data_IF_687019989210
#
_entry.id   IF_687019989210
#
_cell.length_a   1.000
_cell.length_b   1.000
_cell.length_c   1.000
_cell.angle_alpha   90.00
_cell.angle_beta   90.00
_cell.angle_gamma   90.00
#
_symmetry.space_group_name_H-M   'P 1'
#
loop_
_entity.id
_entity.type
_entity.pdbx_description
1 polymer ?
#
# COMPACT_ATOMS: atom_id res chain seq x y z
N UNK A 1 -18.40 -22.40 4.46
CA UNK A 1 -18.81 -22.37 2.65
C UNK A 1 -20.16 -22.89 3.07
N UNK A 2 -20.88 -24.00 3.14
CA UNK A 2 -21.84 -24.61 2.96
C UNK A 2 -23.22 -23.78 3.21
N UNK A 3 -22.92 -22.50 4.56
CA UNK A 3 -23.97 -21.95 4.80
C UNK A 3 -23.67 -20.27 4.76
N UNK A 4 -22.94 -20.31 3.81
CA UNK A 4 -22.87 -18.49 2.82
C UNK A 4 -22.46 -18.80 1.62
N UNK A 5 -22.34 -20.09 0.80
CA UNK A 5 -22.03 -19.65 -0.21
C UNK A 5 -20.66 -19.40 -0.58
N UNK A 6 -19.61 -19.46 -0.01
CA UNK A 6 -18.56 -18.75 -0.41
C UNK A 6 -17.37 -19.97 -0.35
N UNK A 7 -16.21 -19.08 -0.68
CA UNK A 7 -15.09 -20.35 -1.25
C UNK A 7 -14.39 -20.26 0.03
N UNK A 8 -13.56 -21.39 0.24
CA UNK A 8 -12.68 -21.66 1.02
C UNK A 8 -11.58 -20.68 1.64
N UNK A 9 -11.17 -19.81 0.65
CA UNK A 9 -10.25 -18.87 1.04
C UNK A 9 -11.27 -17.58 1.64
N UNK A 10 -12.30 -17.14 1.10
CA UNK A 10 -13.01 -16.19 1.66
C UNK A 10 -13.80 -16.36 2.47
N UNK A 11 -13.99 -17.61 3.12
CA UNK A 11 -14.46 -18.30 4.36
C UNK A 11 -13.71 -18.43 5.62
N UNK A 12 -12.27 -18.38 5.06
CA UNK A 12 -11.24 -18.18 6.31
C UNK A 12 -11.14 -16.66 6.14
N UNK A 13 -11.31 -16.22 5.19
CA UNK A 13 -10.96 -14.47 5.91
C UNK A 13 -11.72 -13.98 6.66
N UNK A 14 -13.21 -14.75 6.40
CA UNK A 14 -14.55 -13.94 7.87
C UNK A 14 -13.89 -14.37 8.43
N UNK A 15 -13.63 -16.17 9.16
CA UNK A 15 -13.33 -16.08 10.14
C UNK A 15 -11.87 -15.68 11.05
N UNK A 16 -11.04 -15.33 10.38
CA UNK A 16 -10.16 -14.26 10.81
C UNK A 16 -10.74 -12.36 11.32
N UNK A 17 -11.77 -12.28 10.87
CA UNK A 17 -12.05 -11.19 11.01
C UNK A 17 -12.61 -10.67 11.76
N UNK A 18 -14.08 -11.84 12.15
CA UNK A 18 -15.28 -12.30 13.56
C UNK A 18 -14.84 -13.02 14.34
N UNK A 19 -13.12 -13.07 14.98
CA UNK A 19 -12.72 -14.00 16.25
C UNK A 19 -12.72 -12.77 17.37
N UNK A 20 -13.35 -13.35 18.77
CA UNK A 20 -13.00 -13.01 19.73
C UNK A 20 -12.67 -14.71 19.88
N UNK A 21 -11.66 -14.62 20.57
CA UNK A 21 -11.20 -15.91 21.15
C UNK A 21 -11.50 -16.04 22.53
N UNK A 22 -12.78 -16.86 22.69
CA UNK A 22 -12.63 -18.03 24.06
C UNK A 22 -13.84 -18.19 24.53
N UNK A 23 -14.14 -19.61 24.58
CA UNK A 23 -15.36 -20.14 25.09
C UNK A 23 -16.71 -19.20 24.92
N UNK A 24 -17.52 -20.17 24.47
CA UNK A 24 -18.93 -20.42 24.22
C UNK A 24 -19.97 -21.10 23.52
N UNK A 25 -20.88 -21.82 24.09
CA UNK A 25 -21.54 -22.90 23.34
C UNK A 25 -22.12 -22.42 22.04
N UNK A 26 -22.70 -23.52 21.04
CA UNK A 26 -23.13 -23.48 19.72
C UNK A 26 -24.74 -22.41 19.61
N UNK A 27 -23.82 -21.36 19.82
CA UNK A 27 -25.04 -20.55 19.60
C UNK A 27 -25.02 -20.23 17.89
N UNK A 28 -26.24 -20.08 17.12
CA UNK A 28 -26.65 -19.64 15.94
C UNK A 28 -25.85 -18.41 15.44
N UNK A 29 -25.06 -18.29 14.47
CA UNK A 29 -24.24 -17.23 13.96
C UNK A 29 -25.09 -16.88 12.67
N UNK A 30 -25.83 -15.40 13.59
CA UNK A 30 -26.11 -14.30 12.74
C UNK A 30 -25.17 -13.86 11.89
N UNK A 31 -25.42 -13.35 10.53
CA UNK A 31 -25.08 -13.12 9.33
C UNK A 31 -23.63 -12.09 9.97
N UNK A 32 -22.62 -12.18 9.43
CA UNK A 32 -21.36 -11.77 9.54
C UNK A 32 -21.60 -10.03 8.92
N UNK A 33 -21.66 -8.91 9.92
CA UNK A 33 -21.39 -7.85 9.39
C UNK A 33 -19.81 -7.71 9.37
N UNK A 34 -19.19 -8.16 8.94
CA UNK A 34 -18.02 -7.66 8.22
C UNK A 34 -18.17 -6.51 7.33
N UNK A 35 -18.04 -5.42 7.82
CA UNK A 35 -18.37 -4.37 7.22
C UNK A 35 -17.69 -4.13 5.71
N UNK A 36 -18.66 -4.06 5.23
CA UNK A 36 -18.18 -4.04 3.75
C UNK A 36 -17.72 -2.71 3.30
N UNK A 37 -16.27 -2.40 2.38
CA UNK A 37 -15.99 -0.86 2.63
C UNK A 37 -17.00 -0.15 2.07
N UNK A 38 -17.39 1.30 2.53
CA UNK A 38 -18.23 2.26 2.86
C UNK A 38 -19.00 1.93 0.68
N UNK A 39 -20.32 1.50 0.54
CA UNK A 39 -20.41 1.91 -0.88
C UNK A 39 -20.57 2.86 -0.91
N UNK A 40 -19.35 3.03 -1.69
CA UNK A 40 -18.87 4.06 -2.88
C UNK A 40 -19.47 4.40 -4.05
N UNK A 41 -20.80 5.45 -3.44
CA UNK A 41 -21.98 5.95 -4.63
C UNK A 41 -20.96 6.62 -5.89
N UNK A 42 -21.31 6.72 -6.98
CA UNK A 42 -20.23 6.68 -8.24
C UNK A 42 -21.23 8.84 -8.03
N UNK A 43 -19.42 8.93 -7.21
CA UNK A 43 -19.08 10.09 -8.12
C UNK A 43 -17.34 10.13 -9.20
N UNK A 44 -17.76 10.70 -10.31
CA UNK A 44 -15.69 10.40 -10.34
C UNK A 44 -14.75 11.60 -10.82
N UNK A 45 -14.93 11.76 -9.28
CA UNK A 45 -13.96 13.31 -8.34
C UNK A 45 -13.30 12.37 -7.71
N UNK A 46 -11.97 13.56 -8.22
CA UNK A 46 -10.70 13.05 -7.69
C UNK A 46 -10.59 13.27 -6.06
N UNK A 47 -11.54 13.78 -5.61
CA UNK A 47 -11.46 13.51 -4.05
C UNK A 47 -12.28 12.09 -3.88
N UNK A 48 -13.12 11.31 -4.75
CA UNK A 48 -13.62 10.04 -4.36
C UNK A 48 -12.33 8.82 -4.55
N UNK A 49 -11.78 9.49 -5.77
CA UNK A 49 -10.79 8.22 -6.03
C UNK A 49 -9.85 8.35 -5.06
N UNK A 50 -9.09 9.24 -4.46
CA UNK A 50 -8.00 9.51 -3.22
C UNK A 50 -8.25 9.19 -1.73
N UNK A 51 -9.56 9.20 -1.97
CA UNK A 51 -10.35 8.27 -0.54
C UNK A 51 -10.52 6.92 -0.75
N UNK A 52 -10.84 6.43 -1.83
CA UNK A 52 -10.73 5.14 -2.24
C UNK A 52 -9.20 4.61 -2.34
N UNK A 53 -8.32 4.82 -2.54
CA UNK A 53 -6.95 4.76 -2.72
C UNK A 53 -6.60 4.61 -1.45
N UNK A 54 -6.66 5.57 -0.61
CA UNK A 54 -6.72 5.43 0.98
C UNK A 54 -7.13 4.28 1.52
N UNK A 55 -8.65 4.53 1.27
CA UNK A 55 -8.81 3.23 2.13
C UNK A 55 -8.44 1.62 1.44
N UNK A 56 -8.16 1.50 0.37
CA UNK A 56 -6.98 0.22 0.10
C UNK A 56 -5.75 0.04 0.81
N UNK A 57 -4.83 1.44 0.84
CA UNK A 57 -3.89 1.60 1.56
C UNK A 57 -4.24 0.54 3.16
N UNK A 58 -5.37 1.43 3.97
CA UNK A 58 -5.83 0.93 4.88
C UNK A 58 -6.10 -0.54 5.20
N UNK A 59 -6.36 -1.10 3.98
CA UNK A 59 -6.75 -2.13 4.56
C UNK A 59 -5.66 -3.07 3.90
N UNK A 60 -4.72 -2.64 2.76
CA UNK A 60 -3.60 -3.77 2.89
C UNK A 60 -2.45 -3.73 4.51
N UNK A 61 -2.45 -2.44 5.29
CA UNK A 61 -2.14 -2.00 5.71
C UNK A 61 -2.77 -2.70 7.33
N UNK A 62 -3.91 -3.28 7.36
CA UNK A 62 -4.53 -4.16 8.23
C UNK A 62 -4.42 -5.77 7.71
N UNK A 63 -3.88 -5.97 6.74
CA UNK A 63 -3.60 -7.50 6.29
C UNK A 63 -2.18 -7.55 6.57
N UNK A 64 -1.29 -6.62 6.61
CA UNK A 64 -0.10 -6.73 7.11
C UNK A 64 0.51 -7.08 8.71
N UNK A 65 -0.83 -6.12 9.47
CA UNK A 65 -0.31 -6.49 11.03
C UNK A 65 -0.68 -7.91 11.61
N UNK A 66 -1.64 -8.75 10.14
CA UNK A 66 -2.04 -9.90 10.39
C UNK A 66 -1.51 -10.77 9.79
N UNK A 67 -0.19 -10.86 9.13
CA UNK A 67 0.55 -11.57 8.11
C UNK A 67 1.72 -11.84 9.09
N UNK A 68 1.86 -13.17 9.36
CA UNK A 68 3.42 -13.56 9.91
C UNK A 68 4.29 -13.81 8.89
N UNK A 69 3.55 -14.36 7.22
CA UNK A 69 4.64 -13.81 6.40
C UNK A 69 5.22 -12.67 5.71
N UNK A 70 3.87 -11.61 6.36
CA UNK A 70 5.15 -10.27 6.03
C UNK A 70 5.79 -9.63 6.83
N UNK A 71 5.61 -10.08 7.94
CA UNK A 71 6.45 -9.98 9.25
C UNK A 71 7.91 -10.27 8.96
N UNK A 72 7.42 -11.90 9.19
CA UNK A 72 8.89 -12.50 8.50
C UNK A 72 9.72 -12.10 6.93
N UNK A 73 9.10 -11.80 6.10
CA UNK A 73 9.70 -11.52 4.97
C UNK A 73 10.33 -9.77 5.41
N UNK A 74 10.03 -8.80 6.45
CA UNK A 74 10.33 -7.76 6.50
C UNK A 74 11.99 -8.40 7.70
N UNK A 75 11.60 -9.00 8.51
CA UNK A 75 12.84 -9.47 9.65
C UNK A 75 14.33 -10.06 8.38
N UNK A 76 13.62 -10.84 7.39
CA UNK A 76 14.59 -11.30 6.74
C UNK A 76 15.40 -10.33 5.55
N UNK A 77 14.68 -9.48 5.85
CA UNK A 77 15.16 -8.36 5.05
C UNK A 77 15.84 -7.25 6.09
N UNK A 78 15.93 -7.28 7.18
CA UNK A 78 16.71 -6.44 8.27
C UNK A 78 15.82 -5.27 8.46
N UNK A 79 14.77 -5.14 8.24
CA UNK A 79 13.40 -3.89 8.21
C UNK A 79 12.43 -4.25 9.42
N UNK A 80 13.06 -4.46 10.62
CA UNK A 80 12.81 -4.67 12.02
C UNK A 80 12.69 -3.44 13.23
N UNK A 81 12.76 -2.49 12.03
CA UNK A 81 12.51 -0.85 13.17
C UNK A 81 10.98 -1.39 13.77
N UNK A 82 10.90 -1.02 15.14
CA UNK A 82 9.97 -0.63 15.95
C UNK A 82 8.67 0.09 15.04
N UNK A 83 8.99 1.31 14.47
CA UNK A 83 8.13 2.60 14.29
C UNK A 83 7.76 2.42 12.57
N UNK A 84 8.62 1.78 11.86
CA UNK A 84 8.33 1.95 10.25
C UNK A 84 7.32 1.15 9.66
N UNK A 85 6.65 0.24 10.67
CA UNK A 85 4.98 -0.33 9.89
C UNK A 85 4.02 0.42 10.35
N UNK A 86 4.45 1.16 11.52
CA UNK A 86 2.97 2.26 11.66
C UNK A 86 3.82 3.66 11.15
N UNK A 87 4.86 3.76 10.65
CA UNK A 87 5.28 5.08 10.45
C UNK A 87 4.80 5.32 9.18
N UNK A 88 5.27 4.17 8.03
CA UNK A 88 5.05 4.69 7.03
C UNK A 88 3.84 3.90 6.45
N UNK A 89 2.96 3.09 7.57
CA UNK A 89 1.77 2.47 7.17
C UNK A 89 1.82 1.30 5.72
N UNK A 90 2.83 0.58 6.17
CA UNK A 90 3.36 -0.75 5.54
C UNK A 90 2.11 -1.54 5.59
N UNK A 91 1.82 -2.22 4.46
CA UNK A 91 1.28 -3.16 3.50
C UNK A 91 1.10 -4.28 3.25
N UNK A 92 0.03 -5.07 2.65
CA UNK A 92 0.65 -6.34 1.98
C UNK A 92 -1.23 -6.76 1.50
N UNK A 93 -0.70 -6.97 -0.02
CA UNK A 93 -1.94 -7.50 -0.85
C UNK A 93 -1.39 -8.45 -1.01
N UNK A 94 -2.44 -9.31 -0.44
CA UNK A 94 -2.82 -10.49 -0.31
C UNK A 94 -3.80 -11.37 -0.86
N UNK A 95 -4.11 -10.83 -2.22
CA UNK A 95 -5.66 -11.18 -2.91
C UNK A 95 -7.23 -11.42 -2.07
N UNK A 96 -6.99 -10.53 -0.88
CA UNK A 96 -8.37 -10.52 -0.06
C UNK A 96 -9.22 -9.20 -0.78
N UNK A 97 -8.82 -7.96 -1.03
CA UNK A 97 -9.50 -6.84 -1.25
C UNK A 97 -10.94 -7.73 -1.86
N UNK A 98 -10.63 -8.14 -2.84
CA UNK A 98 -11.62 -8.04 -4.01
C UNK A 98 -12.80 -9.07 -2.89
N UNK A 99 -13.02 -9.71 -1.77
CA UNK A 99 -13.65 -9.91 -0.93
C UNK A 99 -14.46 -8.89 -0.15
N UNK A 100 -13.86 -7.94 -0.03
CA UNK A 100 -14.71 -6.15 0.87
C UNK A 100 -15.50 -5.78 -0.19
N UNK A 101 -15.34 -6.50 -1.18
CA UNK A 101 -16.18 -5.08 -2.60
C UNK A 101 -17.31 -6.16 -2.95
N UNK A 102 -18.44 -5.18 -3.40
CA UNK A 102 -20.05 -5.73 -3.36
C UNK A 102 -20.07 -6.56 -4.77
N UNK A 103 -20.61 -7.38 -4.53
CA UNK A 103 -20.92 -8.57 -5.35
C UNK A 103 -21.29 -8.01 -7.07
N UNK A 104 -20.12 -8.48 -7.66
CA UNK A 104 -19.51 -7.74 -9.23
C UNK A 104 -21.10 -7.34 -9.81
N UNK A 105 -22.08 -8.60 -9.54
CA UNK A 105 -23.09 -8.65 -10.60
C UNK A 105 -24.27 -6.98 -10.46
N UNK A 106 -24.07 -6.52 -9.09
CA UNK A 106 -24.35 -5.15 -8.55
C UNK A 106 -24.14 -4.03 -8.94
N UNK A 107 -24.87 -2.85 -9.22
CA UNK A 107 -24.56 -1.74 -10.18
C UNK A 107 -23.26 -1.51 -9.20
N UNK A 108 -23.03 -1.11 -8.23
CA UNK A 108 -22.43 -0.53 -6.76
C UNK A 108 -20.52 -1.44 -7.40
N UNK A 109 -21.10 -2.80 -7.19
CA UNK A 109 -19.79 -3.35 -7.57
C UNK A 109 -19.43 -3.47 -8.32
N UNK A 110 -19.82 -3.39 -9.69
CA UNK A 110 -19.42 -2.85 -10.89
C UNK A 110 -18.48 -1.00 -11.24
N UNK A 111 -19.45 -0.66 -10.28
CA UNK A 111 -18.51 0.77 -10.21
C UNK A 111 -17.11 0.94 -9.13
N UNK A 112 -17.22 0.31 -8.25
CA UNK A 112 -15.99 0.20 -7.60
C UNK A 112 -14.59 -0.70 -8.57
N UNK A 113 -15.61 -1.26 -8.58
CA UNK A 113 -14.13 -1.97 -9.33
C UNK A 113 -13.58 -1.47 -10.79
N UNK A 114 -14.50 -1.05 -11.48
CA UNK A 114 -14.12 -0.13 -12.39
C UNK A 114 -13.29 1.09 -12.04
N UNK A 115 -13.71 2.13 -10.66
CA UNK A 115 -12.37 2.84 -10.21
C UNK A 115 -11.40 2.10 -9.52
N UNK A 116 -11.66 1.31 -9.04
CA UNK A 116 -10.02 0.42 -8.27
C UNK A 116 -9.33 0.08 -9.65
N UNK A 117 -9.93 -0.55 -11.33
CA UNK A 117 -9.35 -0.31 -12.54
C UNK A 117 -8.49 1.03 -12.86
N UNK A 118 -9.05 2.07 -12.87
CA UNK A 118 -8.53 3.21 -13.22
C UNK A 118 -7.66 3.44 -12.24
N UNK A 119 -7.66 3.87 -11.09
CA UNK A 119 -6.70 3.47 -10.40
C UNK A 119 -5.26 2.82 -10.19
N UNK A 120 -5.41 1.66 -11.00
CA UNK A 120 -4.33 0.29 -11.33
C UNK A 120 -4.29 -0.35 -10.33
N UNK A 121 -5.21 -0.47 -8.77
CA UNK A 121 -5.30 -1.32 -7.61
C UNK A 121 -5.25 -2.30 -8.58
N UNK A 122 -6.87 -2.90 -9.52
CA UNK A 122 -6.93 -3.65 -9.98
C UNK A 122 -6.89 -3.82 -11.25
N UNK A 123 -6.26 -5.64 -11.90
CA UNK A 123 -5.87 -5.31 -13.21
C UNK A 123 -7.76 -5.36 -14.26
N UNK A 124 -7.31 -5.38 -15.40
CA UNK A 124 -8.76 -5.73 -15.95
C UNK A 124 -8.84 -7.13 -16.04
N UNK A 125 -8.54 -8.16 -15.69
CA UNK A 125 -8.46 -9.38 -14.92
C UNK A 125 -9.22 -9.31 -13.89
N UNK A 126 -9.40 -8.42 -13.00
CA UNK A 126 -9.94 -8.03 -11.82
C UNK A 126 -9.16 -8.97 -10.69
N UNK A 127 -7.95 -9.02 -10.84
CA UNK A 127 -6.34 -9.44 -10.16
C UNK A 127 -6.10 -7.90 -9.55
N UNK A 128 -5.88 -8.29 -7.90
CA UNK A 128 -5.33 -7.11 -7.73
C UNK A 128 -3.54 -7.08 -8.38
N UNK A 129 -3.24 -5.93 -8.67
CA UNK A 129 -2.14 -5.67 -9.57
C UNK A 129 -0.56 -5.81 -8.82
N UNK A 130 -0.88 -5.45 -7.48
CA UNK A 130 0.12 -5.51 -5.96
C UNK A 130 0.18 -7.03 -5.59
N UNK A 131 -0.21 -7.87 -6.04
CA UNK A 131 -0.72 -9.57 -4.94
C UNK A 131 0.26 -9.75 -4.67
N UNK A 132 0.80 -10.44 -4.16
CA UNK A 132 2.05 -11.07 -3.18
C UNK A 132 3.57 -9.80 -2.92
N UNK A 133 3.22 -8.62 -2.60
CA UNK A 133 3.92 -7.89 -2.66
C UNK A 133 3.80 -6.96 -1.29
N UNK A 134 5.20 -6.97 -0.54
CA UNK A 134 4.95 -5.45 0.36
C UNK A 134 4.83 -4.71 -0.31
N UNK A 135 3.78 -3.59 0.67
CA UNK A 135 3.24 -2.45 0.11
C UNK A 135 3.71 -1.00 0.65
N UNK A 136 4.35 -0.25 0.13
CA UNK A 136 4.61 1.19 0.84
C UNK A 136 3.72 2.34 0.40
N UNK A 137 2.84 2.67 1.06
CA UNK A 137 2.01 3.79 0.10
C UNK A 137 3.37 5.39 0.28
N UNK A 138 3.05 6.28 -0.81
CA UNK A 138 3.81 7.39 -0.84
C UNK A 138 2.41 8.34 -0.30
N UNK A 139 3.04 9.00 0.76
CA UNK A 139 1.92 9.76 1.57
C UNK A 139 2.32 11.30 1.34
N UNK A 140 1.14 12.28 0.74
CA UNK A 140 1.42 13.33 1.02
C UNK A 140 1.73 14.30 2.08
N UNK A 141 2.60 15.07 2.16
CA UNK A 141 3.15 15.57 3.19
C UNK A 141 2.00 16.85 3.80
N UNK A 142 1.35 17.36 5.01
CA UNK A 142 0.98 18.11 5.01
C UNK A 142 1.72 20.05 5.20
N UNK A 143 2.76 19.62 5.16
CA UNK A 143 3.78 20.90 5.40
C UNK A 143 4.45 20.81 4.08
N UNK A 144 4.22 19.85 3.42
CA UNK A 144 5.21 19.45 2.06
C UNK A 144 5.09 20.50 0.81
N UNK A 145 5.89 20.35 0.01
CA UNK A 145 5.34 21.20 -1.38
C UNK A 145 4.33 21.31 -1.97
N UNK A 146 3.42 20.44 -1.93
CA UNK A 146 2.55 20.99 -2.22
C UNK A 146 1.14 19.71 -1.37
N UNK A 147 0.82 21.15 -0.91
CA UNK A 147 -0.43 21.28 0.83
C UNK A 147 -1.79 20.66 0.32
N UNK A 148 -1.99 20.85 -1.07
CA UNK A 148 -3.40 20.24 -1.67
C UNK A 148 -3.39 18.26 -2.05
N UNK A 149 -2.16 17.84 -1.54
CA UNK A 149 -2.02 16.70 -1.76
C UNK A 149 -1.94 16.07 -0.20
N UNK A 150 -1.68 16.80 1.19
CA UNK A 150 -2.18 16.33 2.36
C UNK A 150 -2.89 15.16 2.43
N UNK A 151 -1.90 13.97 3.45
CA UNK A 151 -2.99 13.21 3.87
C UNK A 151 -3.25 12.12 2.79
N UNK A 152 -3.46 12.69 1.25
CA UNK A 152 -4.05 11.03 0.32
C UNK A 152 -2.54 10.26 -0.16
N UNK A 153 -2.96 9.14 -0.90
CA UNK A 153 -1.68 8.29 -1.54
C UNK A 153 -1.80 8.78 -2.54
N UNK A 154 -1.08 9.22 -2.80
CA UNK A 154 -0.12 9.17 -3.82
C UNK A 154 0.32 8.38 -5.07
N UNK A 155 0.90 7.28 -4.74
CA UNK A 155 1.16 6.09 -5.35
C UNK A 155 1.57 5.14 -4.13
N UNK A 156 1.22 3.81 -4.78
CA UNK A 156 1.30 2.55 -4.03
C UNK A 156 2.56 1.93 -4.61
N UNK A 157 3.71 1.53 -4.04
CA UNK A 157 5.31 0.78 -4.20
C UNK A 157 4.28 -0.32 -4.15
N UNK A 158 4.63 -1.47 -4.65
CA UNK A 158 4.95 -2.92 -4.13
C UNK A 158 6.30 -3.93 -4.37
N UNK A 159 6.62 -4.23 -3.23
CA UNK A 159 7.89 -5.46 -3.43
C UNK A 159 7.41 -6.84 -3.37
N UNK A 160 7.43 -7.93 -4.30
CA UNK A 160 7.66 -9.16 -4.21
C UNK A 160 8.28 -9.43 -3.25
N UNK A 161 7.55 -10.25 -2.65
CA UNK A 161 8.07 -11.14 -1.42
C UNK A 161 8.39 -12.53 -1.50
N UNK A 162 8.34 -12.83 -2.77
CA UNK A 162 9.08 -14.46 -3.32
C UNK A 162 10.23 -14.17 -3.83
N UNK A 163 11.00 -15.55 -3.33
CA UNK A 163 12.91 -15.88 -3.60
C UNK A 163 12.72 -15.21 -4.70
N UNK A 164 14.06 -14.54 -5.27
CA UNK A 164 14.27 -13.55 -6.93
C UNK A 164 14.78 -14.99 -7.21
N UNK A 165 14.42 -16.24 -6.95
CA UNK A 165 14.90 -17.59 -7.89
C UNK A 165 13.80 -17.91 -8.12
N UNK A 166 12.17 -17.70 -7.62
CA UNK A 166 10.48 -18.01 -8.18
C UNK A 166 10.61 -17.10 -8.82
N UNK A 167 10.81 -15.66 -9.10
CA UNK A 167 10.50 -14.49 -9.95
C UNK A 167 11.10 -14.56 -11.11
N UNK A 168 10.02 -15.18 -12.51
CA UNK A 168 10.72 -14.84 -13.72
C UNK A 168 11.47 -13.92 -13.86
N UNK A 169 12.86 -14.06 -14.91
CA UNK A 169 13.38 -13.24 -15.28
C UNK A 169 12.88 -11.67 -16.17
N UNK A 170 11.59 -12.06 -16.67
CA UNK A 170 10.48 -10.93 -17.22
C UNK A 170 10.27 -10.28 -16.72
N UNK A 171 9.76 -10.33 -15.25
CA UNK A 171 8.86 -9.72 -14.38
C UNK A 171 9.97 -9.06 -13.15
N UNK A 172 9.14 -7.59 -13.22
CA UNK A 172 9.76 -6.56 -12.33
C UNK A 172 9.39 -7.33 -10.89
N UNK A 173 10.63 -7.36 -10.00
CA UNK A 173 10.71 -7.64 -8.73
C UNK A 173 9.75 -5.76 -7.74
N UNK A 174 9.88 -4.84 -8.25
CA UNK A 174 9.21 -3.28 -7.85
C UNK A 174 8.32 -3.11 -8.53
N UNK A 175 6.98 -3.07 -8.60
CA UNK A 175 5.79 -2.70 -8.98
C UNK A 175 5.06 -1.27 -8.59
N UNK A 176 4.72 -0.52 -9.39
CA UNK A 176 4.30 0.45 -8.31
C UNK A 176 2.53 0.76 -9.62
N UNK A 177 1.57 1.32 -9.23
CA UNK A 177 0.23 1.24 -10.05
C UNK A 177 0.66 1.88 -11.05
N UNK A 178 -0.48 1.73 -12.20
CA UNK A 178 -0.51 2.39 -13.09
C UNK A 178 -0.55 3.50 -13.29
N UNK A 179 -0.76 4.35 -12.50
CA UNK A 179 -0.82 5.91 -12.46
C UNK A 179 0.40 6.22 -12.65
N UNK A 180 0.18 7.96 -12.93
CA UNK A 180 1.59 8.73 -12.79
C UNK A 180 2.23 7.94 -11.27
N UNK A 181 3.57 8.13 -11.50
CA UNK A 181 5.02 8.53 -10.01
C UNK A 181 4.83 9.55 -9.51
N UNK A 182 3.65 9.72 -8.98
CA UNK A 182 3.46 11.00 -7.80
C UNK A 182 3.67 11.04 -6.31
N UNK A 183 4.29 12.36 -6.07
CA UNK A 183 4.76 12.57 -4.57
C UNK A 183 6.61 12.14 -4.13
N UNK A 184 6.81 12.21 -2.88
CA UNK A 184 7.76 12.20 -2.49
C UNK A 184 7.84 11.23 -1.51
N UNK A 185 8.72 9.83 -1.14
CA UNK A 185 8.23 9.21 -0.28
C UNK A 185 9.52 9.71 1.14
N UNK A 186 8.98 9.57 2.36
CA UNK A 186 9.66 10.53 3.34
C UNK A 186 10.34 12.15 2.83
N UNK A 187 9.22 12.84 2.39
CA UNK A 187 8.77 14.10 2.07
C UNK A 187 9.47 15.34 3.32
N UNK A 188 9.11 14.57 4.49
CA UNK A 188 9.18 15.47 5.83
C UNK A 188 11.25 15.46 5.96
N UNK A 189 11.42 14.40 5.26
CA UNK A 189 13.36 14.70 5.43
C UNK A 189 13.66 15.72 4.84
N UNK A 190 12.85 16.49 4.08
CA UNK A 190 13.79 17.21 2.85
C UNK A 190 13.07 18.42 4.06
N UNK A 191 12.53 18.30 4.94
CA UNK A 191 12.44 19.93 5.36
C UNK A 191 13.32 19.46 6.68
N UNK A 192 13.34 18.50 7.48
CA UNK A 192 14.44 18.67 8.04
C UNK A 192 15.90 18.40 8.26
N UNK A 193 16.07 18.23 7.08
CA UNK A 193 17.80 18.01 6.73
C UNK A 193 18.07 18.61 5.16
N UNK A 194 19.86 19.37 5.72
CA UNK A 194 20.44 20.26 5.23
C UNK A 194 20.91 18.80 3.56
N UNK A 195 21.17 17.99 4.29
CA UNK A 195 21.62 16.67 3.65
C UNK A 195 21.07 15.76 3.36
N UNK A 196 20.59 15.13 1.98
CA UNK A 196 19.65 13.90 1.69
C UNK A 196 20.30 12.88 1.21
N UNK A 197 20.32 11.75 1.81
CA UNK A 197 20.28 10.12 0.57
C UNK A 197 19.31 10.07 -0.13
N UNK A 198 19.68 10.08 -1.40
CA UNK A 198 18.54 9.53 -2.28
C UNK A 198 18.71 8.23 -2.82
N UNK A 199 17.86 7.13 -2.31
CA UNK A 199 17.95 5.77 -3.24
C UNK A 199 17.22 5.57 -4.24
N UNK A 200 17.24 4.42 -4.48
CA UNK A 200 16.92 4.12 -6.12
C UNK A 200 15.18 3.66 -5.70
N UNK A 201 14.95 2.90 -4.67
CA UNK A 201 13.66 2.62 -4.32
C UNK A 201 13.58 2.63 -3.18
N UNK A 202 12.31 2.42 -2.67
CA UNK A 202 11.27 2.55 -1.27
C UNK A 202 12.54 1.77 -0.50
N UNK A 203 12.56 0.63 -0.69
CA UNK A 203 12.87 -0.60 0.03
C UNK A 203 14.28 -0.48 0.54
N UNK A 204 15.00 0.21 -0.51
CA UNK A 204 16.82 0.67 -0.17
C UNK A 204 16.69 2.12 0.89
N UNK A 205 15.91 2.84 0.79
CA UNK A 205 15.43 3.83 1.48
C UNK A 205 15.15 3.62 2.90
N UNK A 206 14.23 2.50 3.14
CA UNK A 206 13.60 1.69 4.40
C UNK A 206 15.30 0.84 4.84
N UNK A 207 16.13 0.64 4.31
CA UNK A 207 17.05 0.29 5.20
C UNK A 207 18.08 0.99 5.56
N UNK A 208 18.21 2.04 5.12
CA UNK A 208 18.97 3.32 5.35
C UNK A 208 18.24 3.58 6.56
N UNK A 209 16.68 3.87 6.14
CA UNK A 209 15.86 4.33 7.61
C UNK A 209 15.63 3.72 8.77
N UNK A 210 15.69 2.53 8.52
CA UNK A 210 16.11 1.51 9.69
C UNK A 210 17.27 1.30 10.29
N UNK A 211 17.74 2.08 10.33
CA UNK A 211 19.80 2.10 10.80
C UNK A 211 20.28 3.05 10.94
N UNK A 212 19.15 4.03 11.12
CA UNK A 212 18.72 5.71 12.15
C UNK A 212 19.42 6.29 10.77
N UNK A 213 19.20 6.16 9.06
CA UNK A 213 20.09 7.70 8.76
C UNK A 213 18.14 8.17 8.34
N UNK A 214 17.52 9.27 9.01
CA UNK A 214 16.44 9.57 8.78
C UNK A 214 16.26 10.64 7.69
N UNK A 215 16.98 10.95 7.08
CA UNK A 215 17.18 12.13 6.24
C UNK A 215 17.23 11.39 4.55
N UNK A 216 16.50 10.31 4.47
CA UNK A 216 16.92 9.43 3.37
C UNK A 216 15.27 9.30 2.66
N UNK A 217 15.24 9.49 1.15
CA UNK A 217 14.56 9.55 0.33
C UNK A 217 14.11 8.54 -0.77
N UNK A 218 13.41 8.44 -1.89
CA UNK A 218 13.99 7.81 -2.54
C UNK A 218 12.76 8.04 -3.95
N UNK A 219 13.95 7.94 -5.11
CA UNK A 219 13.45 7.83 -6.56
C UNK A 219 12.55 6.68 -7.09
N UNK A 220 12.07 6.35 -7.88
CA UNK A 220 11.15 5.58 -8.61
C UNK A 220 12.04 4.64 -9.51
N UNK A 221 13.17 4.07 -9.40
CA UNK A 221 13.68 2.99 -9.81
C UNK A 221 14.91 4.70 -11.12
N UNK A 222 15.66 3.92 -11.89
CA UNK A 222 16.46 4.37 -13.02
C UNK A 222 15.07 6.10 -13.26
N UNK A 223 16.10 6.90 -13.86
CA UNK A 223 15.32 7.69 -14.20
C UNK A 223 14.03 8.07 -13.53
N UNK A 224 13.67 7.63 -12.18
CA UNK A 224 12.11 7.94 -11.64
C UNK A 224 12.24 9.13 -10.30
N UNK A 225 13.20 10.07 -10.80
CA UNK A 225 13.06 11.32 -10.23
C UNK A 225 12.17 12.67 -10.85
N UNK A 226 10.44 12.35 -10.28
CA UNK A 226 10.04 12.90 -10.68
C UNK A 226 9.91 14.73 -10.45
N UNK A 227 8.98 15.30 -11.31
CA UNK A 227 9.22 16.67 -10.92
C UNK A 227 8.53 16.90 -9.53
N UNK A 228 7.71 16.36 -8.48
CA UNK A 228 6.90 16.34 -7.06
C UNK A 228 8.52 16.32 -6.58
N UNK A 229 9.25 15.71 -7.02
CA UNK A 229 11.03 15.72 -6.07
C UNK A 229 11.46 16.70 -6.12
N UNK A 230 11.42 17.29 -7.58
CA UNK A 230 12.07 18.99 -7.85
C UNK A 230 11.34 19.85 -7.17
N UNK A 231 10.08 19.96 -7.11
CA UNK A 231 9.27 20.54 -6.18
C UNK A 231 9.49 21.14 -4.80
N UNK A 232 9.75 19.12 -4.24
CA UNK A 232 10.03 19.53 -2.86
C UNK A 232 11.69 20.09 -2.26
N UNK A 233 12.36 19.47 -3.34
CA UNK A 233 13.87 20.43 -2.87
C UNK A 233 13.61 21.74 -2.51
N UNK A 234 14.01 22.33 -1.72
CA UNK A 234 14.01 23.66 -1.25
C UNK A 234 15.62 24.26 -1.49
N UNK A 235 15.23 25.88 -1.44
CA UNK A 235 16.47 26.06 -1.93
C UNK A 235 17.77 26.03 -0.82
N UNK A 236 17.11 25.24 0.76
CA UNK A 236 17.92 25.40 1.54
C UNK A 236 19.55 24.50 1.15
N UNK A 237 18.89 23.37 0.28
CA UNK A 237 20.20 22.07 0.25
C UNK A 237 21.06 22.32 -0.99
N UNK A 238 21.95 22.98 -0.70
CA UNK A 238 23.19 22.54 -1.65
C UNK A 238 24.05 20.96 -1.69
N UNK A 239 23.58 20.98 -3.36
CA UNK A 239 23.59 19.78 -3.59
C UNK A 239 23.88 18.86 -3.11
N UNK A 240 22.70 17.94 -3.29
CA UNK A 240 22.34 16.12 -2.21
C UNK A 240 23.55 15.53 -2.85
N UNK A 241 23.89 14.67 -1.67
CA UNK A 241 24.97 13.61 -1.86
C UNK A 241 24.09 12.06 -2.46
N UNK A 242 24.03 11.93 -3.64
CA UNK A 242 23.39 11.16 -4.55
C UNK A 242 24.38 9.69 -4.64
N UNK A 243 23.88 8.67 -3.78
CA UNK A 243 23.97 7.44 -4.01
C UNK A 243 23.83 6.69 -5.14
N UNK A 244 24.27 6.16 -6.27
CA UNK A 244 24.08 5.57 -7.18
C UNK A 244 24.53 4.00 -6.74
#
# INVERSE_FOLDING_TARGET
>A
MKTQGVSLPHAVQLLRNDAPLENTEKVGVTRSHARHLPSLAAGSSDLEAAALLRSVAEFYHANFKQSPEALAYLESRGLNHPELIEHFQLGYANKTLTYRLPAGHTQAGRQVRQHLQDLGVLRSTGHEHLNGCLVVPVLGLEDGAQPEQAGRVMQLYGRRMQPNNKIPANQSRHMYLATPLRGVWNEAALLASLEIILCESLIDAMTFWCAGFRNVISAYGVSGFSQDHWQAETPQHPAGHHCF
#
